data_IF_018778180493
#
_entry.id   IF_018778180493
#
_cell.length_a   1.000
_cell.length_b   1.000
_cell.length_c   1.000
_cell.angle_alpha   90.00
_cell.angle_beta   90.00
_cell.angle_gamma   90.00
#
_symmetry.space_group_name_H-M   'P 1'
#
loop_
_entity.id
_entity.type
_entity.pdbx_description
1 polymer ?
#
# COMPACT_ATOMS: atom_id res chain seq x y z
N UNK A 1 7.92 17.74 0.99
CA UNK A 1 8.10 17.31 1.93
C UNK A 1 9.41 16.33 2.68
N UNK A 2 10.25 17.07 1.71
CA UNK A 2 11.57 15.36 2.03
C UNK A 2 12.10 15.51 3.19
N UNK A 3 11.73 16.84 4.20
CA UNK A 3 12.60 16.38 5.19
C UNK A 3 11.54 15.49 6.90
N UNK A 4 10.62 15.13 6.31
CA UNK A 4 10.15 14.29 6.73
C UNK A 4 10.26 12.79 6.47
N UNK A 5 10.28 12.56 4.98
CA UNK A 5 10.40 11.33 4.73
C UNK A 5 12.09 10.78 3.99
N UNK A 6 12.92 11.87 3.57
CA UNK A 6 14.44 11.93 3.43
C UNK A 6 15.00 12.94 4.29
N UNK A 7 14.88 12.55 5.78
CA UNK A 7 16.08 13.86 6.67
C UNK A 7 17.16 12.95 6.68
N UNK A 8 17.98 14.57 6.94
CA UNK A 8 19.34 14.27 6.95
C UNK A 8 19.61 14.33 8.44
N UNK A 9 18.46 14.52 9.06
CA UNK A 9 18.58 15.02 10.71
C UNK A 9 17.41 14.49 11.49
N UNK A 10 17.37 13.96 12.72
CA UNK A 10 15.73 13.83 13.03
C UNK A 10 16.18 14.69 15.27
N UNK A 11 15.26 15.15 15.77
CA UNK A 11 15.18 14.85 17.15
C UNK A 11 14.25 13.87 17.52
N UNK A 12 14.45 13.49 18.62
CA UNK A 12 13.30 12.65 18.70
C UNK A 12 13.33 12.97 20.66
N UNK A 13 11.69 13.56 20.72
CA UNK A 13 11.34 14.31 22.29
C UNK A 13 10.43 13.39 22.92
N UNK A 14 11.14 12.69 24.20
CA UNK A 14 10.53 11.81 25.00
C UNK A 14 11.25 10.72 25.98
N UNK A 15 10.46 9.74 26.45
CA UNK A 15 11.03 8.65 27.62
C UNK A 15 11.91 7.72 26.93
N UNK A 16 13.12 7.42 27.33
CA UNK A 16 14.24 6.79 26.34
C UNK A 16 14.40 5.60 26.81
N UNK A 17 13.53 5.38 28.03
CA UNK A 17 13.30 3.60 29.08
C UNK A 17 12.85 2.76 28.26
N UNK A 18 13.47 1.77 27.60
CA UNK A 18 12.87 0.89 27.19
C UNK A 18 11.15 0.31 27.17
N UNK A 19 10.91 0.12 26.23
CA UNK A 19 9.34 -0.14 25.86
C UNK A 19 8.36 1.36 26.10
N UNK A 20 9.42 2.44 26.13
CA UNK A 20 8.50 3.82 25.92
C UNK A 20 8.53 3.99 24.23
N UNK A 21 7.96 4.72 23.85
CA UNK A 21 7.11 5.00 22.21
C UNK A 21 8.59 5.53 21.61
N UNK A 22 9.43 6.77 22.33
CA UNK A 22 10.68 7.72 22.32
C UNK A 22 11.87 6.25 21.84
N UNK A 23 11.34 5.51 22.56
CA UNK A 23 13.19 4.43 22.66
C UNK A 23 12.72 3.64 21.17
N UNK A 24 11.30 3.13 20.92
CA UNK A 24 10.77 2.52 19.87
C UNK A 24 11.13 2.81 19.06
N UNK A 25 10.92 4.18 18.74
CA UNK A 25 11.08 5.11 17.09
C UNK A 25 12.78 5.23 17.27
N UNK A 26 13.22 5.70 18.26
CA UNK A 26 14.88 5.93 17.83
C UNK A 26 15.62 4.37 18.06
N UNK A 27 14.73 3.20 18.53
CA UNK A 27 15.41 2.17 18.26
C UNK A 27 15.06 1.74 16.69
N UNK A 28 14.10 1.78 15.89
CA UNK A 28 13.81 1.59 14.55
C UNK A 28 14.25 2.41 13.69
N UNK A 29 14.52 3.69 14.10
CA UNK A 29 15.33 4.72 12.97
C UNK A 29 16.98 3.93 12.94
N UNK A 30 17.38 3.21 14.09
CA UNK A 30 19.02 3.26 14.39
C UNK A 30 19.12 1.48 13.59
N UNK A 31 18.32 0.43 14.00
CA UNK A 31 17.91 -0.49 13.24
C UNK A 31 17.80 -0.81 11.79
N UNK A 32 16.81 0.03 11.00
CA UNK A 32 16.33 0.38 10.08
C UNK A 32 17.73 0.99 8.75
N UNK A 33 17.96 1.16 9.87
CA UNK A 33 19.77 1.85 8.97
C UNK A 33 20.22 3.19 8.66
N UNK A 34 19.09 4.26 9.17
CA UNK A 34 19.47 5.44 9.43
C UNK A 34 20.93 5.71 8.89
N UNK A 35 21.33 6.91 8.53
CA UNK A 35 22.93 7.39 8.27
C UNK A 35 23.12 8.87 8.71
N UNK A 36 21.62 9.44 8.71
CA UNK A 36 21.62 10.75 9.62
C UNK A 36 21.51 10.66 10.75
N UNK A 37 21.64 11.83 11.55
CA UNK A 37 22.24 12.65 12.36
C UNK A 37 21.06 12.24 12.90
N UNK A 38 21.04 11.72 14.59
CA UNK A 38 19.99 11.16 15.43
C UNK A 38 20.02 11.68 16.88
N UNK A 39 19.46 12.76 17.59
CA UNK A 39 19.40 13.29 18.77
C UNK A 39 18.18 13.30 19.58
N UNK A 40 18.27 12.12 20.42
CA UNK A 40 17.52 11.71 21.54
C UNK A 40 17.62 13.50 22.54
N UNK A 41 16.36 13.98 22.94
CA UNK A 41 16.30 14.70 23.69
C UNK A 41 14.95 14.31 24.93
N UNK A 42 15.64 14.74 25.93
CA UNK A 42 14.66 14.32 27.18
C UNK A 42 15.42 15.82 28.36
N UNK A 43 14.66 16.17 29.10
CA UNK A 43 15.22 17.37 30.33
C UNK A 43 15.88 16.62 31.14
N UNK A 44 15.99 15.61 31.31
CA UNK A 44 16.35 15.13 32.31
C UNK A 44 18.07 14.27 31.79
N UNK A 45 18.28 14.40 30.40
CA UNK A 45 19.55 14.00 29.84
C UNK A 45 19.56 12.16 30.48
N UNK A 46 21.24 12.26 30.27
CA UNK A 46 21.40 10.78 29.95
C UNK A 46 21.73 10.02 29.10
N UNK A 47 22.35 8.90 29.01
CA UNK A 47 22.36 7.95 27.39
C UNK A 47 21.59 6.95 27.25
N UNK A 48 21.23 6.25 26.47
CA UNK A 48 21.05 5.54 25.75
C UNK A 48 21.37 4.49 24.98
N UNK A 49 21.37 3.10 24.84
CA UNK A 49 21.91 2.15 24.41
C UNK A 49 20.72 1.71 23.29
N UNK A 50 21.08 1.95 21.70
CA UNK A 50 19.91 1.32 20.83
C UNK A 50 21.21 0.72 19.84
N UNK A 51 20.52 -0.44 19.31
CA UNK A 51 21.47 -1.03 18.27
C UNK A 51 23.00 -1.13 17.84
N UNK A 52 23.28 -1.49 19.04
CA UNK A 52 25.16 -1.39 19.81
C UNK A 52 25.27 0.01 19.49
N UNK A 53 24.76 1.21 19.60
CA UNK A 53 25.46 2.31 19.59
C UNK A 53 24.76 2.74 21.24
N UNK A 54 25.82 3.79 21.65
CA UNK A 54 25.40 4.97 22.81
C UNK A 54 25.00 6.10 22.39
N UNK A 55 23.79 6.74 22.41
CA UNK A 55 23.47 7.95 22.49
C UNK A 55 23.39 8.74 24.03
N UNK A 56 23.98 9.99 23.67
CA UNK A 56 24.08 11.25 24.72
C UNK A 56 22.32 11.88 24.55
N UNK A 57 21.72 11.56 25.50
CA UNK A 57 20.32 12.18 25.78
C UNK A 57 20.40 13.87 25.60
N UNK A 58 20.15 14.94 25.43
CA UNK A 58 20.45 15.97 25.23
C UNK A 58 19.31 16.49 26.19
N UNK A 59 19.27 17.84 27.09
CA UNK A 59 18.12 18.35 27.97
C UNK A 59 17.46 18.76 26.94
N UNK A 60 18.04 19.66 25.66
CA UNK A 60 17.03 20.24 25.14
C UNK A 60 17.96 20.26 23.74
N UNK A 61 17.38 20.57 22.61
CA UNK A 61 17.24 21.09 21.36
C UNK A 61 18.39 22.12 21.04
N UNK A 62 19.46 22.63 20.62
CA UNK A 62 20.13 23.47 20.39
C UNK A 62 20.77 24.09 18.87
N UNK A 63 20.89 22.75 18.25
CA UNK A 63 21.08 22.57 16.82
C UNK A 63 19.94 22.83 15.67
N UNK A 64 19.77 22.74 15.32
CA UNK A 64 18.87 22.91 13.76
C UNK A 64 19.22 21.63 13.47
N UNK A 65 17.57 21.12 13.02
CA UNK A 65 17.39 19.77 12.65
C UNK A 65 15.94 19.62 10.98
N UNK A 66 16.17 18.56 10.41
CA UNK A 66 15.16 18.56 9.73
C UNK A 66 13.42 18.19 10.16
N UNK A 67 13.68 17.24 10.93
CA UNK A 67 12.25 16.76 11.37
C UNK A 67 12.27 16.56 12.99
N UNK A 68 11.25 16.95 14.17
CA UNK A 68 11.52 16.41 14.79
C UNK A 68 10.50 15.19 15.16
N UNK A 69 10.42 14.43 16.12
CA UNK A 69 9.42 13.30 16.15
C UNK A 69 9.47 14.07 17.61
N UNK A 70 7.73 13.54 17.80
CA UNK A 70 7.39 14.51 19.54
C UNK A 70 6.61 13.49 20.03
N UNK A 71 6.73 12.54 20.97
CA UNK A 71 6.27 11.54 21.76
C UNK A 71 6.27 11.74 23.49
N UNK A 72 5.78 13.20 24.06
CA UNK A 72 6.04 13.41 25.15
C UNK A 72 4.58 14.25 25.78
N UNK A 73 3.78 13.97 26.50
CA UNK A 73 2.58 14.41 26.91
C UNK A 73 1.35 15.40 26.14
N UNK A 74 0.89 15.36 26.27
CA UNK A 74 0.14 16.43 25.01
C UNK A 74 0.17 18.10 25.84
N UNK A 75 0.04 18.43 26.85
CA UNK A 75 0.00 19.14 27.21
C UNK A 75 0.89 20.20 27.26
N UNK A 76 2.52 19.13 26.93
CA UNK A 76 3.60 20.20 27.02
C UNK A 76 4.36 20.39 25.22
N UNK A 77 3.01 19.79 24.35
CA UNK A 77 3.78 19.48 23.07
C UNK A 77 3.71 21.03 22.67
N UNK A 78 2.55 21.87 22.65
CA UNK A 78 2.60 23.21 22.37
C UNK A 78 3.81 24.46 22.51
N UNK A 79 4.17 24.08 24.31
CA UNK A 79 5.18 25.01 24.67
C UNK A 79 6.51 24.15 23.95
N UNK A 80 6.66 23.42 23.43
CA UNK A 80 7.99 22.41 23.15
C UNK A 80 8.05 23.32 21.55
N UNK A 81 6.86 23.35 20.93
CA UNK A 81 7.09 23.85 19.75
C UNK A 81 7.59 25.31 19.51
N UNK A 82 7.30 26.11 20.08
CA UNK A 82 7.11 27.37 20.44
C UNK A 82 8.58 27.66 21.04
N UNK A 83 9.08 26.65 21.84
CA UNK A 83 11.05 26.83 22.24
C UNK A 83 11.53 26.49 21.29
N UNK A 84 11.55 24.83 20.25
CA UNK A 84 12.05 24.81 18.94
C UNK A 84 11.26 25.08 17.41
N UNK A 85 10.78 26.17 17.24
CA UNK A 85 10.57 26.25 16.12
C UNK A 85 11.52 26.86 15.22
N UNK A 86 12.60 27.28 15.45
CA UNK A 86 13.18 28.13 14.82
C UNK A 86 14.26 27.12 14.48
N UNK A 87 14.52 26.10 15.03
CA UNK A 87 15.73 25.10 14.74
C UNK A 87 14.68 23.87 14.12
N UNK A 88 13.40 23.80 13.49
CA UNK A 88 12.81 22.61 13.15
C UNK A 88 11.83 22.97 11.39
N UNK A 89 12.14 21.95 10.58
CA UNK A 89 11.38 22.30 9.50
C UNK A 89 9.64 21.69 9.91
N UNK A 90 9.82 20.61 10.34
CA UNK A 90 8.55 20.03 10.49
C UNK A 90 8.44 18.94 11.58
N UNK A 91 7.38 18.47 12.37
CA UNK A 91 7.44 18.34 13.28
C UNK A 91 5.97 17.05 13.40
N UNK A 92 6.54 15.41 13.75
CA UNK A 92 5.87 14.53 13.87
C UNK A 92 4.82 14.38 15.59
N UNK A 93 4.04 15.06 15.69
CA UNK A 93 3.31 14.42 16.91
C UNK A 93 2.66 13.00 16.77
N UNK A 94 3.36 12.60 17.62
CA UNK A 94 2.70 10.96 18.31
C UNK A 94 1.64 10.83 18.92
N UNK A 95 2.10 12.06 19.82
CA UNK A 95 1.48 12.50 21.44
C UNK A 95 -0.22 12.52 21.31
N UNK A 96 -0.94 11.54 21.94
CA UNK A 96 -2.91 11.44 21.62
C UNK A 96 -2.95 12.58 22.83
N UNK A 97 -4.31 13.18 23.18
CA UNK A 97 -4.62 13.86 23.87
C UNK A 97 -5.08 15.13 23.88
N UNK A 98 -5.52 14.99 22.40
CA UNK A 98 -5.87 16.43 21.23
C UNK A 98 -7.66 16.38 21.24
N UNK A 99 -7.66 16.69 19.54
CA UNK A 99 -9.33 17.06 19.59
C UNK A 99 -10.12 15.62 19.21
N UNK A 100 -9.52 14.30 19.35
CA UNK A 100 -9.88 13.09 19.31
C UNK A 100 -10.38 13.09 21.13
N UNK A 101 -10.09 14.04 22.00
CA UNK A 101 -10.67 13.33 23.32
C UNK A 101 -11.13 14.75 23.41
N UNK A 102 -11.58 15.62 22.86
CA UNK A 102 -12.14 17.07 23.21
C UNK A 102 -11.94 17.72 23.47
N UNK A 103 -10.10 18.27 23.53
CA UNK A 103 -9.35 19.22 23.81
C UNK A 103 -9.06 19.61 22.67
N UNK A 104 -10.24 20.37 21.60
CA UNK A 104 -10.15 21.30 20.68
C UNK A 104 -8.87 22.57 20.66
N UNK A 105 -9.53 23.23 21.63
CA UNK A 105 -8.28 24.23 22.25
C UNK A 105 -6.72 24.31 22.30
N UNK A 106 -6.25 23.32 22.72
CA UNK A 106 -4.85 22.74 22.92
C UNK A 106 -4.35 22.70 21.51
N UNK A 107 -4.85 21.29 20.51
CA UNK A 107 -4.98 21.25 19.04
C UNK A 107 -4.88 22.71 18.29
N UNK A 108 -5.57 23.22 18.52
CA UNK A 108 -5.54 24.95 17.89
C UNK A 108 -4.50 25.82 18.36
N UNK A 109 -3.75 25.68 19.83
CA UNK A 109 -2.91 26.38 20.24
C UNK A 109 -1.53 25.60 19.80
N UNK A 110 -1.51 24.14 19.36
CA UNK A 110 -0.25 23.35 18.78
C UNK A 110 0.14 24.31 17.29
N UNK A 111 -0.95 24.31 16.74
CA UNK A 111 -1.18 24.57 14.86
C UNK A 111 -0.98 26.08 14.77
N UNK A 112 -1.43 26.89 15.90
CA UNK A 112 -0.59 28.16 15.85
C UNK A 112 0.48 28.75 15.86
N UNK A 113 1.06 28.02 17.07
CA UNK A 113 2.02 27.88 17.38
C UNK A 113 3.15 27.38 16.40
N UNK A 114 3.42 26.33 15.80
CA UNK A 114 3.97 25.66 14.66
C UNK A 114 3.76 26.62 13.03
N UNK A 115 2.46 27.59 12.98
CA UNK A 115 2.34 28.16 12.26
C UNK A 115 3.35 29.50 12.09
N UNK A 116 3.37 30.03 13.78
CA UNK A 116 4.26 30.82 13.41
C UNK A 116 6.07 30.94 13.33
N UNK A 117 6.07 30.08 13.56
CA UNK A 117 7.67 29.45 13.08
C UNK A 117 7.62 29.07 11.81
N UNK A 118 6.95 28.90 11.14
CA UNK A 118 6.56 28.05 9.76
C UNK A 118 7.08 26.99 9.53
N UNK A 119 6.64 25.89 10.57
CA UNK A 119 6.91 24.62 11.05
C UNK A 119 5.44 23.78 10.05
N UNK A 120 5.48 22.77 9.89
CA UNK A 120 4.73 22.09 9.27
C UNK A 120 4.69 21.06 9.86
N UNK A 121 2.88 20.47 10.47
CA UNK A 121 3.00 19.24 11.76
C UNK A 121 2.74 17.80 10.84
N UNK A 122 2.73 16.58 11.19
CA UNK A 122 2.07 15.58 11.19
C UNK A 122 1.44 14.96 12.22
N UNK A 123 0.58 14.80 12.18
CA UNK A 123 -0.51 14.69 13.38
C UNK A 123 -1.50 15.52 13.86
N UNK A 124 -1.68 15.45 15.41
CA UNK A 124 -0.91 14.73 16.19
C UNK A 124 -2.09 13.37 16.41
N UNK A 125 -1.32 12.62 17.28
CA UNK A 125 -1.94 11.36 17.57
C UNK A 125 -1.77 10.21 16.59
N UNK A 126 -0.72 9.86 16.20
CA UNK A 126 -0.31 9.36 15.17
C UNK A 126 0.64 8.21 15.33
N UNK A 127 1.08 7.41 14.32
CA UNK A 127 1.83 6.16 14.45
C UNK A 127 3.13 6.71 13.90
N UNK A 128 3.05 7.90 13.50
CA UNK A 128 4.43 8.52 12.84
C UNK A 128 4.76 8.40 11.60
N UNK A 129 6.06 7.73 10.97
CA UNK A 129 6.15 7.87 9.49
C UNK A 129 7.20 7.48 9.46
N UNK A 130 7.40 6.81 7.29
CA UNK A 130 8.69 5.64 7.34
C UNK A 130 8.93 6.63 5.92
N UNK A 131 10.10 6.97 5.60
CA UNK A 131 10.55 6.95 4.31
C UNK A 131 11.96 6.12 3.58
N UNK A 132 10.77 4.81 2.52
CA UNK A 132 12.02 3.21 3.01
C UNK A 132 13.12 3.60 2.49
N UNK A 133 13.24 4.12 1.11
CA UNK A 133 14.06 4.34 0.30
C UNK A 133 15.26 5.05 0.83
N UNK A 134 15.02 5.88 1.81
CA UNK A 134 16.03 6.99 2.78
C UNK A 134 16.61 6.13 3.56
N UNK A 135 16.19 5.02 4.03
CA UNK A 135 16.42 4.19 5.37
C UNK A 135 16.01 4.87 6.49
N UNK A 136 14.77 5.75 6.42
CA UNK A 136 14.51 6.55 7.88
C UNK A 136 12.58 5.68 8.21
N UNK A 137 13.18 5.49 9.16
CA UNK A 137 11.95 4.19 9.78
C UNK A 137 11.21 5.28 10.87
N UNK A 138 10.72 6.26 11.36
CA UNK A 138 10.29 7.73 12.12
C UNK A 138 8.80 7.08 12.77
N UNK A 139 8.83 5.71 13.16
CA UNK A 139 7.61 5.09 13.67
C UNK A 139 8.02 3.87 14.63
N UNK A 140 7.03 3.82 15.41
CA UNK A 140 6.77 3.23 16.45
C UNK A 140 6.37 1.50 15.83
N UNK A 141 6.20 1.36 14.73
CA UNK A 141 5.68 0.69 14.04
C UNK A 141 6.40 -0.58 13.36
N UNK A 142 6.20 -1.56 12.88
CA UNK A 142 6.73 -2.74 11.78
C UNK A 142 7.48 -2.12 10.92
N UNK A 143 8.63 -2.35 10.65
CA UNK A 143 9.86 -2.26 9.35
C UNK A 143 9.40 -2.53 8.38
N UNK A 144 9.48 -2.73 7.42
CA UNK A 144 9.11 -2.71 5.97
C UNK A 144 9.92 -3.17 4.79
N UNK A 145 9.66 -4.17 3.89
CA UNK A 145 10.66 -4.19 2.73
C UNK A 145 10.67 -3.00 1.76
N UNK A 146 11.72 -2.31 1.09
CA UNK A 146 11.62 -1.32 -0.04
C UNK A 146 10.66 -2.15 -1.27
N UNK A 147 10.18 -0.88 -1.94
CA UNK A 147 9.01 -0.86 -2.90
C UNK A 147 8.48 0.06 -3.44
N UNK A 148 7.40 -0.05 -3.81
CA UNK A 148 6.63 1.42 -4.82
C UNK A 148 5.59 1.49 -4.21
N UNK A 149 5.34 0.82 -2.98
CA UNK A 149 3.58 1.20 -2.57
C UNK A 149 3.83 2.51 -1.37
N UNK A 150 3.46 3.56 -1.60
CA UNK A 150 3.10 4.42 -0.19
C UNK A 150 2.09 4.14 0.33
N UNK A 151 1.92 3.91 1.75
CA UNK A 151 0.59 3.80 2.48
C UNK A 151 0.26 4.95 3.25
N UNK A 152 -0.56 6.00 3.11
CA UNK A 152 -1.42 7.35 3.95
C UNK A 152 -2.45 6.43 4.54
N UNK A 153 -2.64 6.95 5.82
CA UNK A 153 -3.48 6.21 7.30
C UNK A 153 -3.41 6.90 7.94
N UNK A 154 -5.32 7.94 8.00
CA UNK A 154 -5.92 8.14 9.31
C UNK A 154 -5.50 7.42 10.44
N UNK A 155 -5.68 6.25 10.36
CA UNK A 155 -5.83 5.80 12.04
C UNK A 155 -4.68 4.93 11.78
N UNK A 156 -3.72 5.53 12.91
CA UNK A 156 -2.65 4.35 13.07
C UNK A 156 -2.32 2.99 13.48
N UNK A 157 -3.11 2.50 14.51
CA UNK A 157 -3.56 1.10 14.77
C UNK A 157 -3.91 0.32 13.52
N UNK A 158 -4.63 0.99 12.55
CA UNK A 158 -4.55 0.01 11.25
C UNK A 158 -3.71 -0.08 10.12
N UNK A 159 -2.60 1.47 10.10
CA UNK A 159 -1.23 1.37 9.26
C UNK A 159 -0.59 0.39 10.01
N UNK A 160 -0.65 0.35 11.18
CA UNK A 160 0.52 -0.70 11.98
C UNK A 160 0.36 -1.94 11.46
N UNK A 161 -1.33 -2.32 11.45
CA UNK A 161 -1.33 -4.02 10.51
C UNK A 161 -1.63 -3.79 9.56
N UNK A 162 -1.50 -2.87 8.70
CA UNK A 162 -1.47 -3.08 7.08
C UNK A 162 -0.24 -3.00 7.23
N UNK A 163 1.08 -2.08 7.36
CA UNK A 163 2.45 -2.88 7.26
C UNK A 163 2.57 -3.90 7.24
N UNK A 164 2.25 -5.16 8.58
CA UNK A 164 2.45 -5.94 8.77
C UNK A 164 1.93 -7.49 8.74
N UNK A 165 1.10 -6.81 8.09
CA UNK A 165 0.10 -7.98 6.91
C UNK A 165 1.02 -7.99 5.69
N UNK A 166 0.92 -6.53 4.58
CA UNK A 166 1.95 -6.16 3.79
C UNK A 166 2.91 -7.15 3.98
N UNK A 167 4.26 -7.07 4.71
CA UNK A 167 5.22 -7.68 4.96
C UNK A 167 5.04 -9.15 4.57
N UNK A 168 4.29 -9.78 5.32
CA UNK A 168 3.47 -11.04 5.00
C UNK A 168 3.04 -11.54 3.70
N UNK A 169 2.13 -10.91 2.54
CA UNK A 169 2.28 -10.60 1.36
C UNK A 169 3.04 -9.98 0.76
N UNK A 170 4.31 -9.79 1.06
CA UNK A 170 5.58 -9.50 0.52
C UNK A 170 5.38 -8.69 -0.30
N UNK A 171 4.93 -7.16 0.12
CA UNK A 171 4.78 -6.17 -0.82
C UNK A 171 5.72 -4.93 0.10
N UNK A 172 6.49 -4.22 -1.15
CA UNK A 172 7.54 -3.56 -0.73
C UNK A 172 6.66 -2.19 -0.81
N UNK A 173 7.25 -1.19 0.38
CA UNK A 173 6.98 0.06 0.72
C UNK A 173 8.12 0.97 0.19
N UNK A 174 7.34 1.88 -0.13
CA UNK A 174 8.05 3.48 -0.53
C UNK A 174 8.16 4.44 0.52
N UNK A 175 7.04 4.36 1.44
CA UNK A 175 6.45 5.05 2.37
C UNK A 175 5.39 5.07 3.21
N UNK A 176 5.09 5.08 4.58
CA UNK A 176 4.48 5.34 5.30
C UNK A 176 4.16 6.73 5.89
N UNK A 177 2.97 7.03 6.13
CA UNK A 177 2.54 8.06 7.03
C UNK A 177 0.90 7.91 7.87
N UNK A 178 0.98 8.03 9.09
CA UNK A 178 0.19 7.99 10.21
C UNK A 178 0.07 9.42 10.43
N UNK A 179 -1.28 9.81 9.59
CA UNK A 179 -1.50 11.29 9.90
C UNK A 179 -2.32 12.10 10.74
N UNK A 180 -2.94 10.63 11.97
CA UNK A 180 -3.93 10.83 13.08
C UNK A 180 -5.24 11.89 12.82
N UNK A 181 -5.31 13.21 13.10
CA UNK A 181 -6.20 14.07 13.54
C UNK A 181 -6.28 14.99 12.63
N UNK A 182 -5.35 14.73 11.37
CA UNK A 182 -4.60 15.73 10.71
C UNK A 182 -4.82 16.87 11.01
N UNK A 183 -3.94 17.95 11.65
CA UNK A 183 -4.61 19.21 12.33
C UNK A 183 -3.70 20.31 11.42
N UNK A 184 -2.65 20.30 10.53
CA UNK A 184 -2.24 20.38 9.76
C UNK A 184 -2.34 20.09 8.12
N UNK A 185 -0.94 19.24 8.36
CA UNK A 185 -0.88 17.72 6.74
C UNK A 185 -2.09 17.00 7.06
N UNK A 186 -2.64 16.66 5.81
CA UNK A 186 -3.79 15.64 5.48
C UNK A 186 -4.02 15.01 4.13
N UNK A 187 -4.63 13.84 4.01
CA UNK A 187 -4.73 12.97 3.02
C UNK A 187 -4.23 13.84 1.76
N UNK A 188 -4.79 15.47 1.30
CA UNK A 188 -4.32 15.79 0.25
C UNK A 188 -2.98 16.59 0.28
N UNK A 189 -2.54 16.95 0.84
CA UNK A 189 -1.13 16.92 1.08
C UNK A 189 -0.48 16.34 0.69
N UNK A 190 -0.79 14.69 1.04
CA UNK A 190 0.00 13.37 1.27
C UNK A 190 -0.15 12.84 -0.37
N UNK A 191 -1.93 13.19 -1.00
CA UNK A 191 -1.90 12.19 -2.16
C UNK A 191 -0.74 13.55 -3.39
N UNK A 192 -0.70 14.84 -3.14
CA UNK A 192 0.19 15.48 -4.00
C UNK A 192 1.59 15.46 -3.86
N UNK A 193 2.16 14.92 -3.10
CA UNK A 193 3.36 14.88 -2.28
C UNK A 193 4.01 13.16 -2.67
N UNK A 194 3.17 12.48 -2.63
CA UNK A 194 3.25 11.23 -3.51
C UNK A 194 2.99 11.03 -4.95
N UNK A 195 1.86 11.73 -5.18
CA UNK A 195 1.85 11.80 -6.70
C UNK A 195 3.27 12.12 -7.52
N UNK A 196 4.54 13.12 -7.33
CA UNK A 196 5.70 13.47 -7.61
C UNK A 196 6.97 12.89 -7.15
N UNK A 197 6.53 11.71 -6.36
CA UNK A 197 7.86 11.16 -5.58
C UNK A 197 8.05 9.73 -6.27
N UNK A 198 9.34 9.61 -7.01
CA UNK A 198 9.83 8.84 -7.70
C UNK A 198 9.92 7.62 -7.34
N UNK A 199 9.98 7.18 -6.05
CA UNK A 199 10.57 5.76 -5.78
C UNK A 199 8.69 5.55 -5.50
N UNK A 200 7.59 6.35 -5.14
CA UNK A 200 6.29 5.81 -5.17
C UNK A 200 6.15 5.68 -6.33
N UNK A 201 5.37 4.35 -6.50
CA UNK A 201 4.22 3.82 -8.15
C UNK A 201 3.12 3.81 -7.55
N UNK A 202 2.73 3.43 -6.50
CA UNK A 202 1.20 3.41 -6.32
C UNK A 202 1.20 4.00 -4.95
N UNK A 203 -0.06 4.54 -4.59
CA UNK A 203 -0.77 5.12 -3.62
C UNK A 203 -1.81 4.28 -2.52
N UNK A 204 -1.59 4.36 -1.74
CA UNK A 204 -2.83 3.36 -0.83
C UNK A 204 -3.34 4.47 0.14
N UNK A 205 -4.64 4.40 0.31
CA UNK A 205 -5.01 5.57 1.32
C UNK A 205 -6.21 4.88 2.15
N UNK A 206 -5.81 4.91 3.18
CA UNK A 206 -6.71 4.49 4.04
C UNK A 206 -7.85 5.81 5.06
N UNK A 207 -9.24 6.05 4.90
CA UNK A 207 -9.30 7.51 4.93
C UNK A 207 -10.68 7.08 5.88
N UNK A 208 -11.11 7.59 6.50
CA UNK A 208 -12.04 7.70 8.08
C UNK A 208 -13.11 9.05 7.55
N UNK A 209 -12.34 10.12 7.20
CA UNK A 209 -13.46 11.16 7.04
C UNK A 209 -12.15 12.20 6.43
N UNK A 210 -12.48 13.32 5.71
CA UNK A 210 -11.92 14.41 4.82
C UNK A 210 -12.62 15.40 5.69
N UNK A 211 -11.47 17.00 5.81
CA UNK A 211 -12.50 18.06 6.48
C UNK A 211 -12.67 18.75 5.14
N UNK A 212 -11.68 19.32 4.28
CA UNK A 212 -12.25 19.65 3.20
C UNK A 212 -12.44 18.77 1.89
N UNK A 213 -13.47 19.18 1.23
CA UNK A 213 -13.42 18.17 0.43
C UNK A 213 -13.28 18.49 -0.99
N UNK A 214 -13.11 19.86 -1.01
CA UNK A 214 -12.98 20.48 -2.82
C UNK A 214 -11.31 19.99 -2.60
N UNK A 215 -10.43 20.57 -2.08
CA UNK A 215 -8.66 20.06 -1.76
C UNK A 215 -9.07 18.54 -1.71
N UNK A 216 -9.51 17.99 -1.93
CA UNK A 216 -9.25 16.54 -1.47
C UNK A 216 -9.45 16.17 -3.27
N UNK A 217 -10.57 16.42 -3.58
CA UNK A 217 -10.97 16.38 -4.76
C UNK A 217 -9.59 17.03 -5.94
N UNK A 218 -9.27 17.66 -5.25
CA UNK A 218 -8.40 18.05 -6.51
C UNK A 218 -6.93 17.37 -6.36
N UNK A 219 -6.72 17.41 -5.31
CA UNK A 219 -5.46 16.62 -5.12
C UNK A 219 -5.18 14.73 -5.36
N UNK A 220 -6.83 14.29 -5.18
CA UNK A 220 -7.21 12.78 -5.49
C UNK A 220 -6.76 12.51 -6.82
N UNK A 221 -7.59 13.74 -7.93
CA UNK A 221 -7.70 13.93 -9.10
C UNK A 221 -6.19 13.87 -9.46
N UNK A 222 -5.52 14.75 -9.13
CA UNK A 222 -4.02 14.98 -9.40
C UNK A 222 -3.11 13.34 -9.41
N UNK A 223 -3.01 13.04 -8.09
CA UNK A 223 -2.54 11.61 -7.90
C UNK A 223 -3.16 10.75 -8.41
N UNK A 224 -4.34 10.67 -9.01
CA UNK A 224 -4.66 9.54 -9.68
C UNK A 224 -4.55 9.69 -11.03
N UNK A 225 -4.47 11.11 -11.92
CA UNK A 225 -3.58 11.42 -13.21
C UNK A 225 -2.46 10.71 -13.41
N UNK A 226 -1.71 10.59 -12.03
CA UNK A 226 -0.03 10.33 -12.07
C UNK A 226 -0.09 9.01 -11.54
N UNK A 227 -0.39 8.17 -10.98
CA UNK A 227 0.00 6.84 -10.33
C UNK A 227 -1.61 6.28 -9.81
N UNK A 228 -1.47 4.99 -10.05
CA UNK A 228 -2.96 4.25 -9.21
C UNK A 228 -2.53 4.78 -7.47
N UNK A 229 -3.70 4.89 -7.83
CA UNK A 229 -4.71 5.04 -6.05
C UNK A 229 -5.36 5.29 -5.52
N UNK A 230 -5.41 3.77 -4.65
CA UNK A 230 -6.18 2.69 -4.07
C UNK A 230 -6.64 3.26 -2.75
N UNK A 231 -8.04 3.20 -2.75
CA UNK A 231 -8.59 3.81 -1.18
C UNK A 231 -9.86 2.82 -0.46
N UNK A 232 -9.44 2.45 0.96
CA UNK A 232 -10.05 1.91 1.42
C UNK A 232 -10.68 2.88 2.64
N UNK A 233 -12.17 3.16 2.41
CA UNK A 233 -13.37 3.72 2.88
C UNK A 233 -13.52 3.19 3.93
N UNK A 234 -13.03 3.87 5.47
CA UNK A 234 -13.73 3.21 6.48
C UNK A 234 -15.47 3.99 6.82
N UNK A 235 -16.26 3.55 7.67
CA UNK A 235 -17.15 4.40 7.79
C UNK A 235 -18.16 3.91 6.85
N UNK A 236 -18.42 3.13 5.72
CA UNK A 236 -19.18 3.49 4.85
C UNK A 236 -21.21 3.10 5.01
N UNK A 237 -21.08 2.38 6.23
CA UNK A 237 -22.55 2.48 6.69
C UNK A 237 -22.86 2.87 7.73
N UNK A 238 -24.09 3.87 8.04
CA UNK A 238 -24.59 4.63 9.11
C UNK A 238 -24.24 4.62 10.58
N UNK A 239 -23.91 3.55 10.87
CA UNK A 239 -23.54 2.95 12.33
C UNK A 239 -21.72 3.10 12.12
N UNK A 240 -21.00 2.59 10.89
CA UNK A 240 -19.49 2.58 10.75
C UNK A 240 -19.66 4.22 10.73
N UNK A 241 -19.84 4.89 10.30
CA UNK A 241 -19.84 6.46 9.81
C UNK A 241 -20.27 7.06 11.31
N UNK A 242 -21.05 6.97 12.16
CA UNK A 242 -21.07 7.61 13.59
C UNK A 242 -19.97 6.84 14.43
N UNK A 243 -19.34 5.46 14.46
CA UNK A 243 -17.89 5.34 14.66
C UNK A 243 -16.69 6.28 14.59
N UNK A 244 -16.69 6.11 12.71
CA UNK A 244 -15.50 6.71 12.54
C UNK A 244 -15.31 8.66 12.97
N UNK A 245 -17.00 9.10 13.10
CA UNK A 245 -17.12 10.59 13.58
C UNK A 245 -16.74 10.80 14.72
N UNK A 246 -17.17 9.98 15.88
CA UNK A 246 -16.77 9.59 17.24
C UNK A 246 -14.91 9.38 17.00
N UNK A 247 -14.63 9.12 16.35
CA UNK A 247 -13.05 8.46 16.68
C UNK A 247 -12.34 9.85 16.14
N UNK A 248 -13.07 10.27 15.24
CA UNK A 248 -11.92 11.51 14.51
C UNK A 248 -12.46 12.95 14.72
N UNK A 249 -13.40 13.29 16.02
CA UNK A 249 -14.41 14.57 16.18
C UNK A 249 -14.37 15.20 14.68
N UNK A 250 -14.73 14.28 13.60
CA UNK A 250 -15.49 14.61 12.25
C UNK A 250 -16.74 14.31 12.00
N UNK A 251 -17.31 15.44 11.13
CA UNK A 251 -18.63 14.99 10.86
C UNK A 251 -19.13 14.09 9.88
N UNK A 252 -19.76 13.07 9.67
CA UNK A 252 -19.76 11.93 9.45
C UNK A 252 -20.08 12.19 7.65
N UNK A 253 -19.43 12.31 7.12
CA UNK A 253 -19.98 12.39 5.13
C UNK A 253 -20.46 11.61 4.72
N UNK A 254 -21.56 11.43 3.53
CA UNK A 254 -21.82 11.06 2.89
C UNK A 254 -21.21 9.58 2.13
N UNK A 255 -21.56 8.47 2.54
CA UNK A 255 -20.70 7.61 1.76
C UNK A 255 -20.96 7.91 -0.07
N UNK A 256 -21.88 8.37 -0.42
CA UNK A 256 -22.13 8.44 -1.46
C UNK A 256 -21.65 9.38 -2.73
N UNK A 257 -21.16 10.25 -1.61
CA UNK A 257 -20.38 11.27 -2.07
C UNK A 257 -18.95 10.99 -2.14
N UNK A 258 -18.20 10.48 -1.49
CA UNK A 258 -17.06 9.68 -1.20
C UNK A 258 -16.99 8.68 -2.92
N UNK A 259 -17.84 7.90 -2.95
CA UNK A 259 -18.12 7.00 -4.09
C UNK A 259 -18.42 7.78 -5.53
N UNK A 260 -18.56 8.66 -5.34
CA UNK A 260 -19.27 9.73 -6.35
C UNK A 260 -17.70 10.41 -6.84
N UNK A 261 -16.94 11.07 -5.72
CA UNK A 261 -15.93 11.26 -6.15
C UNK A 261 -14.53 10.48 -6.98
N UNK A 262 -14.49 9.24 -5.90
CA UNK A 262 -13.91 8.24 -6.31
C UNK A 262 -13.69 7.81 -8.09
N UNK A 263 -14.94 7.87 -8.33
CA UNK A 263 -15.41 7.57 -10.12
C UNK A 263 -14.91 8.44 -10.90
N UNK A 264 -15.19 9.57 -10.31
CA UNK A 264 -14.97 11.03 -11.23
C UNK A 264 -13.21 11.12 -11.10
N UNK A 265 -12.14 10.80 -10.30
CA UNK A 265 -10.97 10.57 -10.20
C UNK A 265 -10.16 9.98 -11.05
N UNK A 266 -11.21 8.49 -10.97
CA UNK A 266 -10.32 7.26 -11.33
C UNK A 266 -9.50 6.90 -10.23
N UNK A 267 -9.85 7.15 -8.94
CA UNK A 267 -9.45 6.42 -7.78
C UNK A 267 -10.17 4.85 -7.56
N UNK A 268 -9.24 4.23 -7.20
CA UNK A 268 -9.28 2.38 -6.98
C UNK A 268 -10.25 2.43 -5.68
N UNK A 269 -11.23 2.34 -5.80
CA UNK A 269 -12.34 1.21 -4.16
C UNK A 269 -11.97 0.39 -4.06
N UNK A 270 -11.55 -0.20 -2.78
CA UNK A 270 -11.42 -1.23 -2.59
C UNK A 270 -12.51 -1.35 -1.16
N UNK A 271 -13.13 -2.80 -0.82
CA UNK A 271 -13.94 -3.08 0.43
C UNK A 271 -13.28 -3.46 1.19
N UNK A 272 -12.49 -4.44 1.07
CA UNK A 272 -11.44 -4.91 2.58
C UNK A 272 -10.39 -4.56 2.46
N UNK A 273 -9.49 -4.91 3.44
CA UNK A 273 -8.45 -5.03 3.78
C UNK A 273 -7.66 -6.13 2.59
N UNK A 274 -7.82 -6.93 2.55
CA UNK A 274 -7.03 -7.79 1.78
C UNK A 274 -7.28 -7.44 0.03
N UNK A 275 -8.13 -6.85 0.04
CA UNK A 275 -8.41 -6.11 -1.55
C UNK A 275 -7.23 -4.68 -1.98
N UNK A 276 -6.75 -4.32 -0.92
CA UNK A 276 -5.92 -3.25 -0.68
C UNK A 276 -4.68 -3.70 -0.86
N UNK A 277 -4.59 -4.81 -0.23
CA UNK A 277 -3.25 -5.39 -0.79
C UNK A 277 -3.07 -5.99 -2.24
N UNK A 278 -4.35 -7.04 -2.44
CA UNK A 278 -4.20 -7.84 -3.69
C UNK A 278 -4.06 -6.36 -5.04
N UNK A 279 -5.14 -5.47 -4.63
CA UNK A 279 -4.75 -4.49 -5.49
C UNK A 279 -3.24 -3.85 -5.38
N UNK A 280 -2.48 -3.44 -4.25
CA UNK A 280 -1.09 -3.53 -4.53
C UNK A 280 -0.40 -3.99 -5.08
N UNK A 281 -0.43 -5.61 -5.10
CA UNK A 281 0.24 -6.48 -5.51
C UNK A 281 0.23 -6.28 -6.92
N UNK A 282 -0.90 -6.09 -7.50
CA UNK A 282 -1.33 -6.08 -9.20
C UNK A 282 -0.80 -4.96 -9.98
N UNK A 283 -0.29 -3.81 -9.17
CA UNK A 283 -0.03 -2.90 -9.29
C UNK A 283 1.64 -2.40 -9.39
N UNK A 284 1.96 -3.37 -8.33
CA UNK A 284 3.44 -3.22 -8.76
C UNK A 284 3.57 -4.33 -9.64
N UNK A 285 3.10 -4.64 -10.19
CA UNK A 285 3.43 -5.79 -11.16
C UNK A 285 2.95 -5.11 -12.74
N UNK A 286 2.02 -4.62 -12.55
CA UNK A 286 1.75 -4.16 -13.97
C UNK A 286 1.22 -2.27 -13.84
N UNK A 287 1.37 -1.29 -14.39
CA UNK A 287 0.50 -0.26 -14.71
C UNK A 287 -0.88 -0.36 -14.80
N UNK A 288 -1.25 -0.92 -16.00
CA UNK A 288 -2.52 -1.02 -16.58
C UNK A 288 -2.41 -2.85 -16.93
N UNK A 289 -4.14 -2.99 -17.18
CA UNK A 289 -3.99 -3.84 -18.28
C UNK A 289 -5.48 -3.49 -19.31
N UNK A 290 -5.26 -4.20 -20.24
CA UNK A 290 -6.94 -4.02 -21.24
C UNK A 290 -8.31 -4.99 -20.62
N UNK A 291 -9.19 -4.98 -21.12
CA UNK A 291 -10.32 -5.09 -20.64
C UNK A 291 -10.96 -6.86 -21.27
N UNK A 292 -10.06 -6.96 -22.23
CA UNK A 292 -10.53 -8.42 -23.08
C UNK A 292 -9.18 -9.20 -23.01
N UNK A 293 -9.85 -10.39 -21.68
CA UNK A 293 -9.16 -11.33 -21.11
C UNK A 293 -9.12 -12.37 -21.64
N UNK A 294 -8.02 -13.37 -21.93
CA UNK A 294 -7.79 -14.64 -21.71
C UNK A 294 -7.47 -15.42 -20.70
N UNK A 295 -8.72 -16.64 -20.62
CA UNK A 295 -8.77 -17.57 -19.36
C UNK A 295 -7.81 -18.68 -19.85
N UNK A 296 -6.52 -19.69 -19.11
CA UNK A 296 -5.98 -20.60 -19.88
C UNK A 296 -6.02 -21.08 -18.55
N UNK A 297 -6.58 -22.46 -18.17
CA UNK A 297 -6.91 -22.70 -17.47
C UNK A 297 -6.23 -24.66 -17.14
N UNK A 298 -5.96 -25.26 -15.98
CA UNK A 298 -5.84 -27.20 -16.29
C UNK A 298 -7.13 -27.70 -15.58
N UNK A 299 -7.98 -26.93 -15.15
CA UNK A 299 -9.29 -27.17 -14.69
C UNK A 299 -10.61 -26.07 -14.66
N UNK A 300 -11.99 -26.53 -15.32
CA UNK A 300 -12.74 -25.87 -15.55
C UNK A 300 -13.35 -25.23 -14.44
N UNK A 301 -13.75 -25.71 -13.50
CA UNK A 301 -14.33 -25.37 -12.11
C UNK A 301 -13.55 -23.75 -12.29
N UNK A 302 -12.87 -23.86 -11.63
CA UNK A 302 -11.99 -22.45 -11.67
C UNK A 302 -12.32 -21.42 -12.97
N UNK A 303 -12.00 -21.78 -13.75
CA UNK A 303 -12.42 -21.13 -15.15
C UNK A 303 -13.39 -20.52 -15.41
N UNK A 304 -14.23 -21.11 -15.04
CA UNK A 304 -15.86 -20.94 -14.71
C UNK A 304 -15.87 -19.65 -13.78
N UNK A 305 -15.48 -20.19 -12.78
CA UNK A 305 -15.72 -19.47 -11.13
C UNK A 305 -15.16 -17.75 -11.85
N UNK A 306 -13.62 -17.80 -12.63
CA UNK A 306 -13.06 -16.93 -13.41
C UNK A 306 -13.86 -16.22 -14.20
N UNK A 307 -14.15 -16.91 -14.76
CA UNK A 307 -15.56 -16.30 -16.24
C UNK A 307 -16.33 -15.40 -15.76
N UNK A 308 -17.40 -16.08 -15.05
CA UNK A 308 -18.17 -15.38 -14.18
C UNK A 308 -17.85 -13.91 -13.19
N UNK A 309 -16.55 -13.95 -12.72
CA UNK A 309 -16.55 -13.20 -12.30
C UNK A 309 -15.59 -11.75 -12.86
N UNK A 310 -14.90 -12.12 -13.80
CA UNK A 310 -14.55 -11.27 -14.84
C UNK A 310 -15.48 -10.51 -15.65
N UNK A 311 -16.64 -11.21 -15.96
CA UNK A 311 -17.90 -10.26 -16.48
C UNK A 311 -18.57 -9.53 -15.75
N UNK A 312 -18.98 -10.34 -14.51
CA UNK A 312 -19.53 -9.45 -13.71
C UNK A 312 -18.91 -8.18 -13.30
N UNK A 313 -17.49 -8.12 -13.01
CA UNK A 313 -16.65 -6.72 -12.87
C UNK A 313 -16.33 -5.69 -14.26
N UNK A 314 -17.12 -6.37 -15.59
CA UNK A 314 -17.35 -5.24 -16.38
C UNK A 314 -16.39 -5.86 -17.38
N UNK A 315 -15.27 -6.58 -17.19
CA UNK A 315 -14.27 -7.59 -18.16
C UNK A 315 -14.84 -8.03 -19.14
N UNK A 316 -14.28 -8.13 -20.38
CA UNK A 316 -14.71 -9.23 -21.50
C UNK A 316 -13.97 -10.33 -21.78
N UNK A 317 -14.06 -11.59 -21.97
CA UNK A 317 -13.96 -12.52 -22.20
C UNK A 317 -13.38 -12.19 -23.63
N UNK A 318 -12.09 -12.34 -23.97
CA UNK A 318 -11.39 -12.38 -25.20
C UNK A 318 -12.04 -13.28 -26.58
N UNK A 319 -12.47 -13.19 -27.54
CA UNK A 319 -13.01 -13.99 -28.71
C UNK A 319 -11.31 -13.90 -29.72
N UNK A 320 -10.82 -15.38 -29.23
CA UNK A 320 -9.27 -15.97 -30.01
C UNK A 320 -10.06 -15.93 -31.70
N UNK A 321 -8.85 -15.47 -32.45
CA UNK A 321 -9.07 -15.84 -34.06
C UNK A 321 -8.83 -17.31 -34.07
N UNK A 322 -9.37 -17.54 -35.41
CA UNK A 322 -9.42 -18.52 -36.12
C UNK A 322 -8.01 -19.12 -36.22
N UNK A 323 -6.66 -18.02 -36.52
CA UNK A 323 -5.95 -18.46 -36.99
C UNK A 323 -5.03 -19.63 -35.64
N UNK A 324 -5.30 -18.32 -34.07
CA UNK A 324 -4.87 -18.66 -32.62
C UNK A 324 -5.80 -19.96 -32.45
N UNK A 325 -6.72 -20.14 -32.76
CA UNK A 325 -7.74 -21.89 -32.49
C UNK A 325 -6.99 -22.49 -32.93
N UNK A 326 -7.03 -22.26 -34.60
CA UNK A 326 -6.01 -23.76 -35.24
C UNK A 326 -4.55 -24.05 -35.09
N UNK A 327 -3.80 -22.79 -34.70
CA UNK A 327 -2.65 -22.98 -33.68
C UNK A 327 -2.60 -23.98 -32.38
N UNK A 328 -3.83 -23.29 -31.70
CA UNK A 328 -3.49 -24.00 -30.66
C UNK A 328 -4.31 -25.97 -30.60
N UNK A 329 -5.05 -25.87 -31.75
CA UNK A 329 -5.46 -27.66 -32.40
C UNK A 329 -4.49 -28.02 -32.69
N UNK A 330 -3.34 -27.77 -33.31
CA UNK A 330 -1.98 -28.50 -33.69
C UNK A 330 -1.21 -29.27 -32.88
N UNK A 331 -1.12 -28.76 -31.58
CA UNK A 331 -0.46 -29.52 -30.33
C UNK A 331 -1.02 -29.49 -29.33
N UNK A 332 -2.53 -29.08 -28.77
CA UNK A 332 -3.60 -29.53 -27.88
C UNK A 332 -3.84 -30.97 -27.96
N UNK A 333 -3.69 -31.53 -26.78
CA UNK A 333 -4.52 -32.75 -27.14
C UNK A 333 -6.60 -32.33 -27.32
N UNK A 334 -7.26 -33.41 -28.13
CA UNK A 334 -8.38 -33.22 -28.70
C UNK A 334 -9.38 -33.25 -28.13
N UNK A 335 -9.40 -33.15 -26.40
CA UNK A 335 -9.74 -33.23 -25.21
C UNK A 335 -9.92 -31.66 -24.44
N UNK A 336 -8.87 -30.65 -24.52
CA UNK A 336 -8.93 -29.65 -24.32
C UNK A 336 -9.71 -28.47 -24.94
N UNK A 337 -10.33 -27.47 -23.95
CA UNK A 337 -11.20 -26.57 -24.47
C UNK A 337 -9.85 -25.44 -25.58
N UNK A 338 -10.01 -25.19 -26.72
CA UNK A 338 -9.15 -24.33 -27.46
C UNK A 338 -10.56 -22.89 -27.78
N UNK A 339 -11.44 -22.61 -26.80
CA UNK A 339 -12.26 -21.93 -26.58
C UNK A 339 -11.67 -20.86 -25.39
N UNK A 340 -12.26 -19.66 -25.37
CA UNK A 340 -11.90 -19.06 -24.05
C UNK A 340 -13.18 -19.11 -22.91
N UNK A 341 -12.55 -19.47 -21.54
CA UNK A 341 -11.58 -20.40 -21.38
C UNK A 341 -10.98 -21.37 -22.08
N UNK A 342 -9.35 -21.28 -22.25
CA UNK A 342 -8.62 -22.44 -22.82
C UNK A 342 -8.31 -23.53 -21.77
N UNK A 343 -8.98 -24.59 -21.82
CA UNK A 343 -8.45 -25.89 -21.19
C UNK A 343 -8.11 -26.65 -21.40
N UNK A 344 -6.77 -26.66 -20.30
CA UNK A 344 -5.61 -27.85 -21.23
C UNK A 344 -6.01 -29.20 -20.55
N UNK A 345 -6.64 -29.79 -19.77
CA UNK A 345 -6.80 -30.59 -18.87
C UNK A 345 -6.42 -30.79 -17.49
N UNK A 346 -6.26 -31.76 -17.13
CA UNK A 346 -5.74 -31.87 -15.32
C UNK A 346 -4.58 -31.99 -15.34
N UNK A 347 -3.82 -32.70 -16.44
CA UNK A 347 -2.04 -33.39 -16.69
C UNK A 347 -1.21 -32.62 -17.44
N UNK A 348 -2.07 -30.73 -17.49
CA UNK A 348 -1.08 -30.03 -18.21
C UNK A 348 0.40 -29.67 -17.78
N UNK A 349 1.21 -30.26 -18.61
CA UNK A 349 2.88 -29.85 -18.55
C UNK A 349 3.07 -29.02 -18.35
N UNK A 350 4.72 -28.11 -18.53
CA UNK A 350 5.12 -27.43 -18.73
C UNK A 350 4.81 -26.79 -20.34
N UNK A 351 5.18 -28.04 -21.14
CA UNK A 351 4.68 -27.47 -22.87
C UNK A 351 3.24 -27.34 -23.04
N UNK A 352 2.74 -27.25 -22.39
CA UNK A 352 1.27 -27.06 -22.58
C UNK A 352 1.11 -25.89 -22.52
N UNK A 353 1.38 -25.76 -20.97
CA UNK A 353 1.19 -24.18 -20.49
C UNK A 353 1.83 -23.05 -21.13
N UNK A 354 3.32 -23.09 -21.35
CA UNK A 354 4.11 -22.43 -22.14
C UNK A 354 3.74 -21.75 -23.51
N UNK A 355 3.54 -22.97 -24.17
CA UNK A 355 3.15 -22.74 -25.64
C UNK A 355 1.69 -22.15 -26.15
N UNK A 356 0.77 -22.53 -24.94
CA UNK A 356 -0.66 -21.73 -24.85
C UNK A 356 -1.07 -20.53 -24.84
N UNK A 357 0.61 -20.19 -23.57
CA UNK A 357 0.47 -18.69 -23.57
C UNK A 357 1.17 -17.59 -24.64
N UNK A 358 2.05 -18.17 -24.80
CA UNK A 358 2.67 -17.51 -26.00
C UNK A 358 1.62 -17.49 -27.35
N UNK A 359 1.22 -18.43 -27.82
CA UNK A 359 -0.17 -18.14 -28.94
C UNK A 359 -1.13 -17.54 -28.50
N UNK A 360 -1.93 -17.59 -27.32
CA UNK A 360 -2.48 -16.89 -27.20
C UNK A 360 -2.34 -15.19 -26.91
N UNK A 361 -1.12 -14.87 -26.50
CA UNK A 361 -0.61 -13.30 -25.95
C UNK A 361 -0.47 -13.30 -27.59
N UNK A 362 -0.17 -13.69 -28.37
CA UNK A 362 0.46 -12.77 -30.14
C UNK A 362 -0.95 -12.35 -30.44
N UNK A 363 -2.34 -12.94 -30.16
CA UNK A 363 -3.25 -12.47 -30.81
C UNK A 363 -3.72 -11.22 -30.62
N UNK A 364 -4.19 -10.20 -31.33
CA UNK A 364 -4.79 -9.17 -31.27
C UNK A 364 -5.94 -7.92 -30.37
N UNK A 365 -6.44 -9.62 -30.21
CA UNK A 365 -8.26 -9.72 -29.42
C UNK A 365 -7.95 -9.40 -28.10
N UNK A 366 -6.48 -10.19 -27.57
CA UNK A 366 -6.18 -10.58 -26.26
C UNK A 366 -5.50 -9.53 -25.60
N UNK A 367 -6.03 -8.65 -24.37
CA UNK A 367 -5.23 -7.52 -23.74
C UNK A 367 -4.34 -7.99 -22.07
N UNK A 368 -4.57 -8.91 -21.89
CA UNK A 368 -3.90 -9.19 -20.73
C UNK A 368 -5.21 -10.88 -20.71
N UNK A 369 -3.98 -12.03 -19.95
CA UNK A 369 -3.95 -13.15 -19.77
C UNK A 369 -3.88 -13.76 -17.83
N UNK A 370 -5.43 -14.49 -17.41
CA UNK A 370 -5.22 -15.02 -16.38
C UNK A 370 -5.01 -16.65 -16.66
N UNK A 371 -4.00 -16.77 -16.14
CA UNK A 371 -3.17 -18.42 -16.06
C UNK A 371 -3.50 -18.57 -14.36
N UNK A 372 -5.06 -19.89 -14.80
CA UNK A 372 -5.17 -20.65 -13.69
C UNK A 372 -4.62 -22.23 -13.50
N UNK A 373 -3.49 -22.05 -12.26
CA UNK A 373 -3.08 -23.89 -11.40
C UNK A 373 -3.56 -24.06 -11.05
N UNK A 374 -4.29 -25.53 -11.32
CA UNK A 374 -4.85 -26.21 -10.10
C UNK A 374 -3.99 -28.11 -10.50
N UNK A 375 -2.69 -27.81 -9.90
CA UNK A 375 -1.95 -28.96 -9.93
C UNK A 375 -2.34 -30.22 -9.28
N UNK A 376 -2.52 -31.33 -10.02
CA UNK A 376 -2.89 -32.74 -9.44
C UNK A 376 -1.65 -33.33 -8.77
N UNK A 377 -1.62 -34.56 -7.98
CA UNK A 377 0.01 -34.56 -6.80
C UNK A 377 0.93 -34.98 -7.75
N UNK A 378 0.90 -35.33 -9.23
CA UNK A 378 2.02 -35.43 -10.00
C UNK A 378 2.49 -34.91 -10.56
N UNK A 379 1.82 -33.48 -10.78
CA UNK A 379 2.78 -32.29 -11.76
C UNK A 379 3.38 -31.07 -10.91
N UNK A 380 3.91 -31.47 -10.25
CA UNK A 380 5.10 -30.14 -9.50
C UNK A 380 4.46 -29.22 -10.10
N UNK A 381 4.14 -27.67 -9.17
CA UNK A 381 3.29 -26.83 -9.37
C UNK A 381 4.46 -26.01 -9.67
N UNK A 382 6.11 -25.98 -9.16
CA UNK A 382 6.86 -25.43 -10.28
C UNK A 382 7.14 -25.49 -11.70
N UNK A 383 6.70 -26.40 -12.08
CA UNK A 383 6.85 -26.89 -13.44
C UNK A 383 6.11 -25.75 -14.18
N UNK A 384 4.44 -25.68 -13.81
CA UNK A 384 3.94 -24.81 -14.09
C UNK A 384 3.73 -23.50 -13.76
N UNK A 385 5.11 -23.00 -13.39
CA UNK A 385 5.34 -21.40 -12.65
C UNK A 385 6.58 -21.48 -13.53
N UNK A 386 7.18 -22.56 -13.69
CA UNK A 386 8.27 -22.33 -15.01
C UNK A 386 7.71 -22.05 -16.09
N UNK A 387 6.72 -22.48 -16.64
CA UNK A 387 5.78 -22.33 -17.63
C UNK A 387 5.94 -21.10 -17.90
N UNK A 388 4.83 -20.41 -17.38
CA UNK A 388 4.61 -18.63 -16.83
C UNK A 388 5.70 -17.83 -17.02
N UNK A 389 6.65 -18.20 -16.52
CA UNK A 389 8.02 -16.95 -16.17
C UNK A 389 8.36 -17.27 -17.47
N UNK A 390 9.01 -18.29 -18.63
CA UNK A 390 9.65 -18.67 -19.28
C UNK A 390 9.06 -18.37 -21.19
N UNK A 391 7.57 -17.80 -20.75
CA UNK A 391 6.42 -17.71 -22.00
C UNK A 391 6.94 -16.21 -22.26
N UNK A 392 7.16 -16.29 -23.88
CA UNK A 392 7.29 -14.62 -24.23
C UNK A 392 5.98 -14.42 -24.50
N UNK A 393 5.93 -13.63 -23.66
CA UNK A 393 4.48 -12.65 -23.10
C UNK A 393 4.67 -11.46 -22.88
N UNK A 394 4.48 -10.22 -24.00
CA UNK A 394 4.59 -8.66 -23.02
C UNK A 394 3.04 -8.45 -22.57
N UNK A 395 2.46 -9.04 -22.73
CA UNK A 395 0.85 -8.46 -21.84
C UNK A 395 0.61 -8.67 -20.57
N UNK A 396 0.46 -8.36 -19.61
CA UNK A 396 0.08 -8.55 -18.34
C UNK A 396 -0.66 -10.18 -18.21
N UNK A 397 0.07 -10.95 -17.22
CA UNK A 397 -0.12 -12.28 -16.80
C UNK A 397 -0.64 -11.80 -15.40
N UNK A 398 -1.92 -12.45 -14.79
CA UNK A 398 -2.20 -12.40 -13.83
C UNK A 398 -2.62 -13.84 -13.17
N UNK A 399 -1.71 -14.11 -12.13
CA UNK A 399 -1.82 -15.64 -11.98
C UNK A 399 -2.46 -16.14 -10.67
N UNK A 400 -3.29 -17.47 -10.45
CA UNK A 400 -4.19 -17.95 -9.47
C UNK A 400 -3.55 -19.59 -9.42
N UNK A 401 -2.85 -19.84 -8.63
CA UNK A 401 -2.36 -20.97 -7.86
C UNK A 401 -2.87 -21.61 -7.05
N UNK A 402 -3.77 -22.36 -7.33
CA UNK A 402 -4.48 -23.25 -5.87
C UNK A 402 -4.09 -24.94 -5.72
N UNK A 403 -4.17 -24.52 -4.17
CA UNK A 403 -4.27 -24.08 -3.47
C UNK A 403 -3.34 -24.91 -2.26
N UNK A 404 -2.38 -24.09 -1.10
CA UNK A 404 -2.06 -24.30 -0.10
C UNK A 404 -0.65 -24.98 -0.40
N UNK A 405 -0.11 -25.86 0.53
CA UNK A 405 0.85 -26.83 0.23
C UNK A 405 1.44 -26.75 -1.35
N UNK A 406 0.24 -27.29 -1.80
CA UNK A 406 0.72 -27.95 -3.26
C UNK A 406 1.26 -26.91 -4.19
N UNK A 407 0.79 -26.03 -3.95
CA UNK A 407 1.59 -24.92 -4.84
C UNK A 407 2.48 -24.10 -4.36
N UNK A 408 2.71 -24.12 -2.82
CA UNK A 408 3.68 -23.40 -2.66
C UNK A 408 4.79 -22.51 -3.59
N UNK A 409 5.73 -24.09 -3.44
CA UNK A 409 7.07 -23.88 -4.60
C UNK A 409 7.41 -23.32 -5.40
N UNK A 410 6.31 -23.44 -6.16
CA UNK A 410 5.60 -23.21 -7.52
C UNK A 410 5.40 -21.66 -7.79
N UNK A 411 4.38 -20.86 -6.42
CA UNK A 411 4.22 -19.62 -6.02
C UNK A 411 5.29 -18.78 -5.80
N UNK A 412 5.83 -19.45 -4.66
CA UNK A 412 7.65 -19.17 -4.25
C UNK A 412 8.60 -18.43 -5.81
N UNK A 413 8.54 -19.53 -6.63
CA UNK A 413 9.28 -19.19 -7.63
C UNK A 413 8.67 -18.10 -8.45
N UNK A 414 7.44 -18.35 -9.14
CA UNK A 414 6.69 -16.83 -9.52
C UNK A 414 6.94 -15.43 -8.55
N UNK A 415 7.35 -15.65 -7.42
CA UNK A 415 7.80 -14.08 -6.55
C UNK A 415 8.78 -13.84 -6.80
N UNK A 416 9.64 -14.99 -6.60
CA UNK A 416 11.05 -14.34 -6.79
C UNK A 416 10.92 -13.67 -8.47
N UNK A 417 10.20 -14.41 -9.52
CA UNK A 417 10.44 -13.47 -10.77
C UNK A 417 9.82 -12.14 -11.00
N UNK A 418 9.05 -11.45 -9.88
CA UNK A 418 7.85 -10.55 -9.32
C UNK A 418 6.59 -11.00 -9.97
N UNK A 419 6.26 -11.90 -9.77
CA UNK A 419 5.00 -12.92 -10.55
C UNK A 419 4.07 -13.07 -9.17
N UNK A 420 3.07 -12.14 -8.52
CA UNK A 420 2.29 -12.16 -7.27
C UNK A 420 1.15 -13.10 -7.75
N UNK A 421 0.94 -14.35 -6.48
CA UNK A 421 -0.25 -14.92 -6.96
C UNK A 421 -1.18 -14.35 -6.33
N UNK A 422 -2.53 -14.83 -6.68
CA UNK A 422 -3.50 -14.26 -6.00
C UNK A 422 -4.53 -16.07 -5.77
N UNK A 423 -4.78 -15.98 -4.63
CA UNK A 423 -5.12 -17.54 -3.97
C UNK A 423 -6.52 -17.66 -4.60
N UNK A 424 -7.42 -17.12 -5.24
CA UNK A 424 -8.76 -17.21 -5.85
C UNK A 424 -9.10 -16.94 -6.98
N UNK A 425 -9.57 -17.66 -8.04
CA UNK A 425 -10.05 -16.74 -9.10
C UNK A 425 -10.78 -15.46 -9.13
N UNK A 426 -11.20 -15.24 -7.77
CA UNK A 426 -12.03 -13.97 -8.20
C UNK A 426 -11.33 -12.75 -7.86
N UNK A 427 -9.96 -13.23 -6.96
CA UNK A 427 -9.15 -12.39 -6.35
C UNK A 427 -8.65 -11.95 -7.48
N UNK A 428 -8.05 -12.80 -8.02
CA UNK A 428 -7.38 -12.74 -9.53
C UNK A 428 -8.17 -11.91 -10.57
N UNK A 429 -9.27 -12.31 -10.64
CA UNK A 429 -9.96 -11.22 -11.57
C UNK A 429 -10.16 -9.66 -11.39
N UNK A 430 -10.12 -9.85 -9.70
CA UNK A 430 -10.35 -8.53 -9.10
C UNK A 430 -8.98 -7.74 -9.50
N UNK A 431 -8.05 -8.32 -9.36
CA UNK A 431 -6.46 -7.64 -10.09
C UNK A 431 -6.66 -6.81 -11.28
N UNK A 432 -7.30 -8.02 -12.75
CA UNK A 432 -7.29 -7.38 -13.67
C UNK A 432 -8.29 -6.58 -13.85
N UNK A 433 -9.69 -6.37 -13.27
CA UNK A 433 -10.50 -5.50 -13.14
C UNK A 433 -9.98 -3.69 -12.24
N UNK A 434 -9.07 -4.16 -11.69
CA UNK A 434 -8.34 -2.84 -10.89
C UNK A 434 -7.43 -1.90 -12.40
N UNK A 435 -6.54 -2.92 -12.41
CA UNK A 435 -5.52 -2.66 -13.56
C UNK A 435 -6.12 -2.04 -15.08
N UNK A 436 -7.40 -2.78 -15.17
CA UNK A 436 -8.05 -2.36 -16.31
C UNK A 436 -9.17 -1.08 -16.30
N UNK A 437 -9.20 0.05 -14.59
CA UNK A 437 -9.42 1.29 -14.55
C UNK A 437 -8.12 2.04 -15.39
N UNK A 438 -7.63 1.85 -15.60
CA UNK A 438 -5.92 2.62 -16.28
C UNK A 438 -5.59 2.99 -17.21
#
# INVERSE_FOLDING_TARGET
MDFFFYPRSVAIFGSFKEGAIAYEILRNIVEGGFEGRIIPVNPKGGKVQVGGKTFEILPKLEEPVDTAIIAIPAKFVPSLIDEIGDLINGAVVISAGFSEVGNVELERELVEKAKRHGVRLIGPNCAGIFGVHGKFFGSFEVRVNPGGLALISQSGAFGGAALAMGNEEGIGFSAFVSYGNAADLNESDFLRYFADDENTRTIALYIEGVKDGRRFMEALRYAASRKPVIVLKAGKSASGAKAAASHTGSLAGSYEIYRAAFKQTGAIEVEEMEELFDAAKAFEMYPKAGRRVAVITNSGGPGVLATDKLEKLGLEIAKLSDETVEELRSFLPPQCSVKNPIDLIADADYERYKRTIEVVCRGGNVDSLLVICVPPIFIPSEEVARAVIEADCPKPIIVNFMAGELVRDGVNLLEKHGLKNFPTPERAAKALAWLSLR
#
